data_IF_632075390326
#
_entry.id   IF_632075390326
#
_cell.length_a   1.000
_cell.length_b   1.000
_cell.length_c   1.000
_cell.angle_alpha   90.00
_cell.angle_beta   90.00
_cell.angle_gamma   90.00
#
_symmetry.space_group_name_H-M   'P 1'
#
loop_
_entity.id
_entity.type
_entity.pdbx_description
1 polymer ?
#
# COMPACT_ATOMS: atom_id res chain seq x y z
N UNK A 1 -20.21 41.47 -22.33
CA UNK A 1 -18.60 41.01 -21.64
C UNK A 1 -19.52 39.06 -21.81
N UNK A 2 -17.62 38.73 -22.87
CA UNK A 2 -18.41 37.37 -23.05
C UNK A 2 -18.02 36.52 -21.99
N UNK A 3 -19.02 35.64 -21.50
CA UNK A 3 -18.59 34.99 -20.03
C UNK A 3 -17.77 33.77 -20.63
N UNK A 4 -16.54 34.01 -19.98
CA UNK A 4 -15.61 32.93 -20.00
C UNK A 4 -16.06 31.70 -19.41
N UNK A 5 -16.45 31.05 -20.76
CA UNK A 5 -17.04 29.20 -20.22
C UNK A 5 -15.90 28.67 -19.31
N UNK A 6 -16.09 28.38 -18.11
CA UNK A 6 -15.65 27.22 -17.51
C UNK A 6 -15.24 26.23 -17.89
N UNK A 7 -13.36 25.85 -18.42
CA UNK A 7 -13.28 24.91 -18.95
C UNK A 7 -13.61 23.50 -18.34
N UNK A 8 -14.05 22.17 -18.88
CA UNK A 8 -14.00 21.21 -17.95
C UNK A 8 -12.49 20.63 -17.32
N UNK A 9 -12.31 19.68 -16.29
CA UNK A 9 -11.46 19.28 -15.92
C UNK A 9 -10.80 18.28 -17.30
N UNK A 10 -11.27 17.82 -18.14
CA UNK A 10 -10.92 17.13 -19.04
C UNK A 10 -10.18 17.79 -20.36
N UNK A 11 -11.13 18.94 -20.64
CA UNK A 11 -10.54 20.08 -21.68
C UNK A 11 -9.50 20.70 -21.00
N UNK A 12 -9.04 21.16 -19.60
CA UNK A 12 -7.53 21.67 -18.92
C UNK A 12 -6.87 20.50 -19.36
N UNK A 13 -7.21 19.30 -18.87
CA UNK A 13 -6.02 18.43 -18.74
C UNK A 13 -5.19 18.14 -20.35
N UNK A 14 -6.69 18.05 -21.53
CA UNK A 14 -6.25 18.07 -22.73
C UNK A 14 -5.67 19.22 -23.78
N UNK A 15 -6.04 20.29 -22.98
CA UNK A 15 -5.37 21.53 -23.71
C UNK A 15 -4.02 21.62 -23.09
N UNK A 16 -3.21 20.76 -22.29
CA UNK A 16 -1.81 21.23 -21.48
C UNK A 16 -0.94 21.29 -22.64
N UNK A 17 0.04 21.79 -23.26
CA UNK A 17 1.11 22.01 -24.07
C UNK A 17 2.44 22.63 -23.10
N UNK A 18 2.41 22.51 -21.99
CA UNK A 18 3.83 22.74 -21.26
C UNK A 18 4.86 21.60 -21.43
N UNK A 19 5.77 21.97 -20.97
CA UNK A 19 6.95 21.24 -20.36
C UNK A 19 6.08 19.19 -19.97
N UNK A 20 7.44 18.44 -20.20
CA UNK A 20 6.68 17.52 -19.81
C UNK A 20 6.64 17.06 -18.10
N UNK A 21 5.60 16.41 -17.47
CA UNK A 21 5.03 16.58 -16.13
C UNK A 21 4.87 15.44 -16.05
N UNK A 22 5.34 14.69 -14.97
CA UNK A 22 5.48 13.30 -14.25
C UNK A 22 4.61 13.22 -12.93
N UNK A 23 3.30 12.53 -13.03
CA UNK A 23 2.68 12.37 -11.47
C UNK A 23 2.71 11.34 -11.35
N UNK A 24 2.94 11.21 -9.90
CA UNK A 24 2.59 9.54 -9.30
C UNK A 24 1.88 9.62 -8.88
N UNK A 25 0.96 8.43 -8.83
CA UNK A 25 0.00 7.78 -7.77
C UNK A 25 0.56 6.97 -6.91
N UNK A 26 0.70 7.58 -5.29
CA UNK A 26 0.98 6.74 -4.32
C UNK A 26 -0.46 5.89 -3.45
N UNK A 27 -0.87 5.27 -4.57
CA UNK A 27 -2.09 4.72 -3.93
C UNK A 27 -2.38 3.67 -4.97
N UNK A 28 -2.08 2.44 -4.26
CA UNK A 28 -3.14 1.28 -4.84
C UNK A 28 -4.11 1.55 -6.22
N UNK A 29 -5.00 1.77 -5.14
CA UNK A 29 -6.71 2.12 -5.89
C UNK A 29 -6.74 2.80 -6.75
N UNK A 30 -5.81 4.23 -6.60
CA UNK A 30 -5.66 4.84 -7.82
C UNK A 30 -5.16 4.64 -9.11
N UNK A 31 -4.42 3.39 -8.98
CA UNK A 31 -3.78 3.02 -9.93
C UNK A 31 -4.43 1.73 -10.59
N UNK A 32 -5.12 1.50 -10.03
CA UNK A 32 -6.20 0.27 -10.68
C UNK A 32 -7.22 1.28 -11.02
N UNK A 33 -7.73 2.33 -10.65
CA UNK A 33 -9.11 2.86 -11.37
C UNK A 33 -8.61 3.74 -12.62
N UNK A 34 -7.53 4.53 -12.09
CA UNK A 34 -6.89 5.43 -13.22
C UNK A 34 -6.97 4.11 -14.89
N UNK A 35 -6.10 2.66 -14.65
CA UNK A 35 -6.36 2.03 -15.41
C UNK A 35 -7.34 1.55 -15.97
N UNK A 36 -8.78 1.09 -15.57
CA UNK A 36 -10.23 0.53 -14.95
C UNK A 36 -10.91 1.79 -16.09
N UNK A 37 -10.76 2.85 -16.01
CA UNK A 37 -11.31 4.08 -15.66
C UNK A 37 -10.53 4.59 -17.44
N UNK A 38 -9.93 4.26 -17.82
CA UNK A 38 -9.13 4.36 -19.24
C UNK A 38 -8.47 6.44 -18.93
N UNK A 39 -8.06 6.51 -17.87
CA UNK A 39 -8.11 7.66 -17.79
C UNK A 39 -6.80 8.10 -18.51
N UNK A 40 -5.54 7.27 -18.77
CA UNK A 40 -4.11 7.66 -19.08
C UNK A 40 -4.06 7.71 -20.68
N UNK A 41 -5.42 7.70 -21.41
CA UNK A 41 -5.61 7.54 -22.53
C UNK A 41 -6.22 9.25 -23.05
N UNK A 42 -6.34 9.76 -21.46
CA UNK A 42 -6.92 10.95 -22.13
C UNK A 42 -5.76 11.92 -21.98
N UNK A 43 -5.09 11.76 -20.87
CA UNK A 43 -3.52 12.55 -21.26
C UNK A 43 -2.82 12.97 -22.37
N UNK A 44 -2.45 14.29 -22.28
CA UNK A 44 -1.50 14.41 -23.65
C UNK A 44 -0.55 13.60 -23.55
N UNK A 45 0.47 14.19 -24.90
CA UNK A 45 2.12 12.99 -24.50
C UNK A 45 2.92 13.96 -23.32
N UNK A 46 2.78 15.08 -23.17
CA UNK A 46 3.57 15.63 -22.17
C UNK A 46 3.20 15.46 -20.71
N UNK A 47 2.45 14.37 -20.16
CA UNK A 47 1.69 14.33 -18.95
C UNK A 47 1.62 12.73 -19.13
N UNK A 48 2.44 12.44 -18.26
CA UNK A 48 2.76 11.30 -17.65
C UNK A 48 2.40 10.45 -16.08
N UNK A 49 1.58 9.40 -16.09
CA UNK A 49 1.09 9.23 -14.84
C UNK A 49 2.16 8.19 -14.33
N UNK A 50 2.59 8.11 -13.25
CA UNK A 50 3.54 6.62 -12.64
C UNK A 50 3.14 6.18 -11.60
N UNK A 51 3.31 4.86 -11.85
CA UNK A 51 2.99 4.03 -10.16
C UNK A 51 3.39 3.58 -9.40
N UNK A 52 3.22 4.64 -8.17
CA UNK A 52 4.40 4.66 -7.15
C UNK A 52 3.84 3.11 -5.82
N UNK A 53 4.41 3.46 -4.70
CA UNK A 53 4.34 2.21 -4.32
C UNK A 53 3.58 2.67 -2.88
N UNK A 54 1.79 2.37 -3.88
CA UNK A 54 0.67 2.67 -3.17
C UNK A 54 -0.23 1.63 -2.42
N UNK A 55 0.34 0.29 -2.48
CA UNK A 55 0.27 -1.09 -2.73
C UNK A 55 0.11 -1.71 -1.21
N UNK A 56 0.07 -1.76 -0.31
CA UNK A 56 0.36 -2.33 1.06
C UNK A 56 1.41 -3.84 0.71
N UNK A 57 0.82 -4.82 -0.16
CA UNK A 57 1.18 -6.06 -0.32
C UNK A 57 2.53 -5.88 -1.34
N UNK A 58 1.99 -5.07 -2.30
CA UNK A 58 3.38 -4.94 -3.34
C UNK A 58 4.68 -4.06 -3.21
N UNK A 59 4.39 -3.25 -1.64
CA UNK A 59 5.47 -2.61 -0.75
C UNK A 59 6.44 -3.81 0.55
N UNK A 60 5.21 -4.88 0.34
CA UNK A 60 5.95 -5.96 1.38
C UNK A 60 7.08 -6.70 1.76
N UNK A 61 8.48 -6.86 2.07
CA UNK A 61 9.30 -7.70 1.72
C UNK A 61 9.33 -9.00 1.77
N UNK A 62 10.04 -9.50 0.65
CA UNK A 62 10.02 -11.18 0.63
C UNK A 62 10.04 -11.83 2.18
N UNK A 63 11.20 -11.13 3.04
CA UNK A 63 11.48 -12.01 4.39
C UNK A 63 10.14 -11.79 5.36
N UNK A 64 9.41 -11.21 4.97
CA UNK A 64 8.04 -10.78 5.57
C UNK A 64 6.86 -12.26 5.19
N UNK A 65 6.85 -12.78 3.93
CA UNK A 65 6.40 -14.05 3.69
C UNK A 65 7.27 -15.10 4.47
N UNK A 66 8.42 -15.17 4.31
CA UNK A 66 9.06 -16.47 4.74
C UNK A 66 8.99 -16.28 6.05
N UNK A 67 8.81 -14.98 6.62
CA UNK A 67 8.45 -15.28 8.27
C UNK A 67 7.42 -15.93 8.72
N UNK A 68 5.79 -15.79 7.71
CA UNK A 68 5.33 -16.25 8.27
C UNK A 68 5.10 -17.99 7.13
N UNK A 69 5.75 -18.20 6.54
CA UNK A 69 5.88 -19.51 6.33
C UNK A 69 6.65 -20.26 7.31
N UNK A 70 7.72 -19.69 7.87
CA UNK A 70 8.47 -20.25 9.12
C UNK A 70 7.72 -20.73 10.36
N UNK A 71 6.57 -19.71 10.68
CA UNK A 71 5.62 -19.87 11.80
C UNK A 71 4.79 -21.27 11.35
N UNK A 72 4.08 -20.93 10.12
CA UNK A 72 3.19 -21.83 9.88
C UNK A 72 4.01 -23.43 9.39
N UNK A 73 5.40 -23.45 9.49
CA UNK A 73 5.91 -25.19 9.28
C UNK A 73 6.62 -25.43 10.22
N UNK A 74 7.73 -24.74 11.08
CA UNK A 74 8.22 -24.80 11.87
C UNK A 74 7.93 -24.67 13.31
N UNK A 75 6.62 -23.40 12.98
CA UNK A 75 6.10 -23.73 14.74
C UNK A 75 4.69 -23.94 15.02
N UNK A 76 4.64 -24.44 13.76
CA UNK A 76 2.85 -25.18 13.68
C UNK A 76 1.68 -24.11 13.88
N UNK A 77 1.90 -22.95 13.60
CA UNK A 77 0.97 -21.55 13.49
C UNK A 77 -0.17 -22.21 12.62
N UNK A 78 -1.38 -21.23 12.69
CA UNK A 78 -2.22 -21.33 11.51
C UNK A 78 -2.20 -19.47 11.71
N UNK A 79 -1.63 -19.57 10.16
CA UNK A 79 -1.95 -17.99 9.68
C UNK A 79 -3.02 -17.84 9.16
N UNK A 80 -3.27 -16.27 9.98
CA UNK A 80 -4.34 -16.12 9.38
C UNK A 80 -4.10 -15.09 8.69
N UNK A 81 -4.96 -14.85 7.22
CA UNK A 81 -4.27 -13.62 6.24
C UNK A 81 -5.40 -13.36 5.45
N UNK A 82 -5.24 -11.70 4.52
CA UNK A 82 -6.36 -12.06 3.52
C UNK A 82 -5.70 -12.55 2.35
N UNK A 83 -6.75 -12.99 1.04
CA UNK A 83 -6.12 -13.63 0.51
C UNK A 83 -5.50 -13.27 -0.65
N UNK A 84 -4.98 -12.20 -1.07
CA UNK A 84 -4.00 -11.82 -1.72
C UNK A 84 -2.47 -12.24 -1.24
N UNK A 85 -2.59 -12.12 0.29
CA UNK A 85 -1.28 -12.64 0.51
C UNK A 85 -0.73 -14.34 0.26
N UNK A 86 -1.89 -15.64 0.26
CA UNK A 86 -1.58 -16.26 -0.08
C UNK A 86 -0.94 -16.90 -0.89
N UNK A 87 -1.06 -15.99 -2.46
CA UNK A 87 0.08 -15.90 -3.29
C UNK A 87 1.23 -15.21 -3.61
N UNK A 88 1.06 -14.73 -2.75
CA UNK A 88 2.58 -13.61 -2.92
C UNK A 88 3.90 -14.48 -2.70
N UNK A 89 4.83 -14.51 -3.49
CA UNK A 89 6.35 -15.43 -3.16
C UNK A 89 6.97 -14.80 -2.48
N UNK A 90 7.32 -15.85 -1.26
CA UNK A 90 8.68 -15.79 -0.76
C UNK A 90 9.48 -16.36 -1.37
N UNK A 91 11.01 -16.25 -0.69
CA UNK A 91 11.98 -16.91 -1.48
C UNK A 91 12.10 -18.21 -2.16
N UNK A 92 11.50 -18.95 -1.74
CA UNK A 92 11.18 -21.03 -2.03
C UNK A 92 9.95 -21.07 -2.89
N UNK A 93 8.68 -20.20 -1.40
CA UNK A 93 7.33 -20.47 -1.83
C UNK A 93 6.72 -19.58 -1.88
N UNK A 94 5.28 -19.59 -2.19
CA UNK A 94 4.13 -18.81 -1.19
C UNK A 94 3.93 -19.86 -0.32
N UNK A 95 2.79 -19.19 0.48
CA UNK A 95 1.81 -19.37 1.44
C UNK A 95 0.94 -20.76 1.17
N UNK A 96 0.28 -20.69 -0.29
CA UNK A 96 0.17 -21.73 -1.08
C UNK A 96 0.59 -22.59 -1.00
N UNK A 97 1.84 -22.30 -1.41
CA UNK A 97 3.20 -23.58 -1.63
C UNK A 97 3.57 -24.29 -0.12
N UNK A 98 3.27 -23.51 1.12
CA UNK A 98 3.43 -24.06 2.21
C UNK A 98 2.25 -24.92 2.48
N UNK A 99 0.91 -24.64 2.02
CA UNK A 99 -0.27 -25.49 2.30
C UNK A 99 -0.10 -26.95 1.83
N UNK A 100 0.38 -27.18 0.88
CA UNK A 100 1.18 -28.78 -0.03
C UNK A 100 2.12 -29.29 0.92
N UNK A 101 2.54 -28.40 2.04
CA UNK A 101 3.09 -29.20 2.90
C UNK A 101 3.02 -29.06 4.07
N UNK A 102 1.60 -28.60 4.62
CA UNK A 102 0.56 -29.05 6.05
C UNK A 102 0.60 -28.07 6.42
N UNK A 103 1.44 -26.86 5.97
CA UNK A 103 0.54 -25.37 6.61
C UNK A 103 -0.77 -25.16 6.91
N UNK A 104 -0.92 -24.80 8.08
CA UNK A 104 -2.48 -24.26 8.02
C UNK A 104 -2.40 -22.78 7.65
N UNK A 105 -3.10 -22.34 6.62
CA UNK A 105 -3.59 -21.12 6.60
C UNK A 105 -4.90 -20.81 6.68
N UNK A 106 -5.49 -20.31 6.58
CA UNK A 106 -6.99 -19.19 7.22
C UNK A 106 -7.28 -17.99 6.42
N UNK A 107 -7.91 -17.86 5.38
CA UNK A 107 -8.16 -16.75 4.66
C UNK A 107 -9.04 -16.29 5.52
N UNK A 108 -9.13 -14.51 5.83
CA UNK A 108 -10.17 -14.15 6.55
C UNK A 108 -10.40 -12.85 5.90
N UNK A 109 -11.26 -11.95 6.40
CA UNK A 109 -11.54 -10.31 5.63
C UNK A 109 -11.01 -9.10 6.51
N UNK A 110 -10.95 -9.62 7.67
CA UNK A 110 -10.83 -8.85 8.41
C UNK A 110 -9.50 -9.28 10.07
N UNK A 111 -8.85 -8.60 10.56
CA UNK A 111 -7.96 -8.72 11.59
C UNK A 111 -9.01 -9.37 12.71
N UNK A 112 -10.11 -9.10 12.72
CA UNK A 112 -11.42 -9.34 13.26
C UNK A 112 -11.61 -10.48 13.78
N UNK A 113 -11.58 -11.68 12.71
CA UNK A 113 -12.03 -12.50 11.75
C UNK A 113 -10.67 -13.57 12.73
N UNK A 114 -9.92 -13.17 12.61
CA UNK A 114 -8.68 -13.76 12.72
C UNK A 114 -8.30 -13.92 14.39
N UNK A 115 -8.88 -12.87 15.06
CA UNK A 115 -9.50 -12.85 16.97
C UNK A 115 -10.42 -13.75 16.57
N UNK A 116 -11.34 -14.14 15.90
CA UNK A 116 -12.93 -14.62 16.06
C UNK A 116 -11.99 -16.07 16.28
N UNK A 117 -11.29 -16.22 15.37
CA UNK A 117 -11.29 -17.34 15.04
C UNK A 117 -9.63 -18.03 16.49
N UNK A 118 -9.00 -17.47 16.49
CA UNK A 118 -8.54 -18.09 18.01
C UNK A 118 -8.93 -17.92 19.01
N UNK A 119 -10.53 -17.11 19.42
CA UNK A 119 -10.76 -18.07 19.93
C UNK A 119 -11.91 -19.55 20.17
N UNK A 120 -12.36 -19.32 19.13
CA UNK A 120 -13.09 -20.44 18.78
C UNK A 120 -12.11 -21.89 18.72
N UNK A 121 -10.94 -21.15 18.50
CA UNK A 121 -9.85 -22.95 18.42
C UNK A 121 -8.73 -22.35 19.30
N UNK A 122 -9.11 -23.02 20.57
CA UNK A 122 -8.17 -22.36 21.99
C UNK A 122 -7.34 -23.61 22.06
N UNK A 123 -7.26 -24.57 21.00
CA UNK A 123 -5.95 -25.60 20.99
C UNK A 123 -5.15 -25.21 20.10
N UNK A 124 -4.89 -24.25 18.80
CA UNK A 124 -4.47 -23.92 17.91
C UNK A 124 -3.84 -22.33 18.27
N UNK A 125 -2.48 -22.43 18.18
CA UNK A 125 -1.88 -21.01 18.13
C UNK A 125 -2.46 -20.55 16.55
N UNK A 126 -2.63 -18.95 16.59
CA UNK A 126 -3.13 -18.04 15.87
C UNK A 126 -2.17 -16.83 15.44
N UNK A 127 -1.79 -16.67 14.33
CA UNK A 127 -1.19 -15.22 14.01
C UNK A 127 -1.60 -14.77 12.71
N UNK A 128 -2.25 -13.51 12.99
CA UNK A 128 -2.71 -12.69 11.93
C UNK A 128 -1.89 -11.94 10.96
N UNK A 129 -1.63 -12.23 10.08
CA UNK A 129 -0.59 -11.32 9.06
C UNK A 129 -0.61 -10.01 8.35
N UNK A 130 -0.60 -8.73 9.79
CA UNK A 130 -0.95 -7.85 10.07
C UNK A 130 -0.54 -6.44 8.45
N UNK A 131 -0.62 -6.63 7.45
CA UNK A 131 -0.30 -6.05 6.22
C UNK A 131 -1.36 -4.74 5.79
N UNK A 132 -0.75 -3.74 5.98
CA UNK A 132 -1.39 -2.38 5.25
C UNK A 132 -0.81 -1.22 5.87
N UNK A 133 -1.41 -0.20 5.27
CA UNK A 133 -1.12 1.13 5.96
C UNK A 133 -1.66 1.78 6.82
N UNK A 134 -2.02 2.98 6.77
CA UNK A 134 -2.89 3.72 7.95
C UNK A 134 -4.08 3.18 7.82
N UNK A 135 -5.05 2.93 6.76
CA UNK A 135 -6.19 2.49 6.54
C UNK A 135 -6.68 1.11 7.48
N UNK A 136 -5.67 0.23 7.67
CA UNK A 136 -5.69 -1.16 7.67
C UNK A 136 -5.56 -1.70 9.40
N UNK A 137 -4.50 -0.43 9.64
CA UNK A 137 -3.47 -0.43 11.06
C UNK A 137 -4.62 -0.56 12.26
N UNK A 138 -5.64 0.32 12.28
CA UNK A 138 -6.76 0.66 13.27
C UNK A 138 -7.64 -0.76 13.77
N UNK A 139 -8.06 -1.70 12.72
CA UNK A 139 -8.55 -2.67 12.67
C UNK A 139 -7.65 -3.83 13.50
N UNK A 140 -6.39 -3.58 13.00
CA UNK A 140 -5.07 -4.99 13.22
C UNK A 140 -5.14 -4.69 14.96
N UNK A 141 -4.65 -2.86 15.48
CA UNK A 141 -5.00 -3.25 16.55
C UNK A 141 -6.24 -2.63 17.35
N UNK A 142 -7.34 -3.17 17.37
CA UNK A 142 -8.61 -3.08 18.15
C UNK A 142 -8.57 -4.93 17.56
N UNK A 143 -8.27 -5.95 17.25
CA UNK A 143 -7.58 -7.15 17.22
C UNK A 143 -6.91 -7.76 18.50
N UNK A 144 -5.88 -6.62 18.58
CA UNK A 144 -5.01 -7.16 19.85
C UNK A 144 -4.85 -6.49 20.78
N UNK A 145 -5.94 -5.74 21.12
CA UNK A 145 -6.75 -4.67 21.75
C UNK A 145 -7.74 -5.69 22.98
N UNK A 146 -8.59 -6.17 22.01
CA UNK A 146 -9.99 -7.57 22.25
C UNK A 146 -9.21 -8.69 23.17
N UNK A 147 -7.75 -8.86 21.86
CA UNK A 147 -7.05 -10.31 22.86
C UNK A 147 -6.66 -10.09 23.71
N UNK A 148 -6.13 -8.41 24.03
CA UNK A 148 -5.65 -8.60 25.56
C UNK A 148 -6.52 -8.09 26.62
N UNK A 149 -8.14 -7.28 26.31
CA UNK A 149 -8.99 -7.55 27.14
C UNK A 149 -9.36 -8.62 27.45
N UNK A 150 -9.84 -9.90 26.47
CA UNK A 150 -10.07 -11.30 26.79
C UNK A 150 -8.59 -12.28 27.67
N UNK A 151 -7.61 -11.59 27.48
CA UNK A 151 -6.60 -12.60 28.17
C UNK A 151 -6.20 -14.08 26.74
N UNK A 152 -6.95 -13.88 25.77
CA UNK A 152 -6.21 -14.84 24.21
C UNK A 152 -4.85 -14.68 24.75
N UNK A 153 -4.32 -15.91 24.92
CA UNK A 153 -2.93 -16.03 24.74
C UNK A 153 -2.25 -17.33 23.20
N UNK A 154 -3.62 -17.67 22.52
CA UNK A 154 -3.11 -18.46 21.33
C UNK A 154 -3.47 -17.27 20.26
N UNK A 155 -3.77 -15.90 20.44
CA UNK A 155 -3.55 -15.02 18.95
C UNK A 155 -2.49 -14.09 19.60
N UNK A 156 -1.97 -14.18 17.99
CA UNK A 156 -0.50 -13.01 17.97
C UNK A 156 -1.08 -12.17 16.24
N UNK A 157 0.06 -11.14 16.19
CA UNK A 157 -0.18 -10.93 14.89
C UNK A 157 1.90 -10.74 14.62
N UNK A 158 1.70 -11.11 13.01
CA UNK A 158 3.52 -10.62 12.14
C UNK A 158 2.91 -9.33 12.37
N UNK A 159 3.66 -8.25 12.24
CA UNK A 159 3.46 -7.41 11.76
C UNK A 159 4.38 -6.56 10.70
N UNK A 160 3.69 -6.33 9.66
CA UNK A 160 4.22 -5.18 8.10
C UNK A 160 3.73 -3.98 8.04
N UNK A 161 2.92 -3.56 9.01
CA UNK A 161 2.07 -2.24 8.56
C UNK A 161 3.27 -1.37 8.70
N UNK A 162 2.74 -0.10 7.62
CA UNK A 162 3.81 0.75 6.84
C UNK A 162 3.08 2.04 7.33
N UNK A 163 3.48 3.33 6.99
CA UNK A 163 3.14 4.39 7.17
C UNK A 163 3.40 5.32 5.75
N UNK A 164 2.73 6.14 4.99
CA UNK A 164 2.78 7.23 3.97
C UNK A 164 3.56 8.54 4.21
N UNK A 165 3.66 8.88 5.66
CA UNK A 165 4.85 10.38 5.57
C UNK A 165 5.73 10.35 5.00
N UNK A 166 6.95 9.10 5.84
CA UNK A 166 7.85 8.83 5.61
C UNK A 166 8.73 8.62 4.06
N UNK A 167 7.65 7.82 3.38
CA UNK A 167 7.57 7.15 2.21
C UNK A 167 7.48 8.42 1.11
N UNK A 168 6.59 9.25 1.34
CA UNK A 168 6.38 10.80 0.06
C UNK A 168 7.92 11.19 0.83
N UNK A 169 8.52 11.85 1.83
CA UNK A 169 9.72 11.73 1.71
C UNK A 169 11.01 11.24 0.92
N UNK A 170 11.13 10.13 1.28
CA UNK A 170 11.92 9.12 0.59
C UNK A 170 11.64 9.03 -0.93
N UNK A 171 10.36 9.79 -1.83
CA UNK A 171 9.84 9.80 -2.93
C UNK A 171 10.20 10.90 -3.90
N UNK A 172 11.00 11.96 -2.79
CA UNK A 172 11.11 13.54 -3.20
C UNK A 172 12.06 12.90 -4.80
N UNK A 173 11.50 14.07 -5.57
CA UNK A 173 12.01 14.06 -6.75
C UNK A 173 11.81 12.90 -7.92
N UNK A 174 11.15 12.34 -6.85
CA UNK A 174 10.94 10.83 -8.04
C UNK A 174 9.41 11.62 -9.71
N UNK A 175 8.95 12.19 -8.88
CA UNK A 175 7.71 13.07 -10.12
C UNK A 175 7.78 14.32 -9.73
N UNK A 176 6.93 15.22 -10.22
CA UNK A 176 6.91 16.51 -9.80
C UNK A 176 5.34 16.59 -9.50
N UNK A 177 4.62 15.88 -8.94
CA UNK A 177 3.74 15.65 -8.14
C UNK A 177 2.97 14.86 -7.65
N UNK A 178 2.55 14.74 -6.56
CA UNK A 178 1.92 13.11 -6.11
C UNK A 178 0.25 13.63 -5.75
N UNK A 179 -0.17 11.65 -6.24
CA UNK A 179 -1.87 11.69 -6.16
C UNK A 179 -1.98 11.03 -4.73
N UNK A 180 -1.70 11.83 -3.12
CA UNK A 180 -2.18 11.49 -2.29
C UNK A 180 -3.48 10.51 -2.21
N UNK A 181 -3.14 9.38 -1.35
CA UNK A 181 -4.16 8.74 -1.23
C UNK A 181 -5.44 9.17 -0.38
N UNK A 182 -6.66 8.83 -0.70
CA UNK A 182 -7.36 9.60 0.02
C UNK A 182 -8.04 9.01 0.97
N UNK A 183 -8.22 7.99 1.25
CA UNK A 183 -8.27 6.79 2.83
C UNK A 183 -7.27 7.10 3.65
N UNK A 184 -6.13 7.20 3.04
CA UNK A 184 -5.01 7.54 3.87
C UNK A 184 -5.44 8.37 5.07
N UNK A 185 -5.33 9.39 4.25
CA UNK A 185 -5.72 10.57 4.86
C UNK A 185 -6.81 11.12 5.55
N UNK A 186 -7.96 10.18 5.12
CA UNK A 186 -8.88 10.14 5.83
C UNK A 186 -8.88 9.38 7.58
N UNK A 187 -7.59 8.67 7.43
CA UNK A 187 -7.25 8.03 8.92
C UNK A 187 -6.17 9.80 9.51
N UNK A 188 -5.14 10.10 8.78
CA UNK A 188 -4.42 11.10 9.12
C UNK A 188 -4.57 12.56 9.08
N UNK A 189 -5.66 13.12 7.99
CA UNK A 189 -5.85 14.38 7.99
C UNK A 189 -4.87 14.99 6.63
N UNK A 190 -4.96 16.44 7.03
CA UNK A 190 -3.96 17.01 5.59
C UNK A 190 -2.38 17.85 6.25
N UNK A 191 -2.83 17.62 7.84
CA UNK A 191 -1.31 18.33 7.96
C UNK A 191 -0.04 17.67 7.72
N UNK A 192 -0.14 16.61 7.47
CA UNK A 192 1.50 15.56 6.91
C UNK A 192 1.51 16.53 5.42
N UNK A 193 0.86 16.75 4.40
CA UNK A 193 0.79 17.03 3.63
C UNK A 193 1.31 18.40 3.00
N UNK A 194 0.64 19.01 4.06
CA UNK A 194 1.27 20.66 4.42
C UNK A 194 2.49 21.09 5.02
N UNK A 195 2.85 19.76 5.48
CA UNK A 195 3.88 19.74 5.94
C UNK A 195 5.08 19.86 4.85
N UNK A 196 4.54 18.58 3.89
CA UNK A 196 6.06 18.29 2.87
C UNK A 196 5.60 19.11 1.76
N UNK A 197 4.65 20.12 1.60
CA UNK A 197 4.83 21.27 0.70
C UNK A 197 6.37 22.26 0.81
N UNK A 198 6.63 22.42 2.58
CA UNK A 198 7.60 22.95 2.90
C UNK A 198 8.54 22.62 2.38
N UNK A 199 8.82 21.24 2.19
CA UNK A 199 10.05 20.81 1.39
C UNK A 199 10.18 20.36 -0.07
N UNK A 200 9.10 20.81 -0.70
CA UNK A 200 8.92 21.35 -2.05
C UNK A 200 8.31 20.10 -2.95
N UNK A 201 7.28 19.43 -2.33
CA UNK A 201 6.82 17.95 -2.81
C UNK A 201 5.46 18.64 -2.67
N UNK A 202 5.06 18.56 -4.17
CA UNK A 202 3.92 19.32 -4.34
C UNK A 202 2.43 18.16 -4.76
N UNK A 203 1.37 18.24 -4.08
CA UNK A 203 0.33 17.37 -4.88
C UNK A 203 -0.42 17.64 -4.05
N UNK A 204 -2.07 17.04 -4.49
CA UNK A 204 -3.46 16.82 -3.56
C UNK A 204 -3.48 15.85 -3.39
N UNK A 205 -4.34 15.97 -2.53
CA UNK A 205 -5.15 14.33 -1.81
C UNK A 205 -6.56 14.50 -2.77
N UNK A 206 -6.92 12.97 -3.57
CA UNK A 206 -7.73 12.52 -4.15
C UNK A 206 -8.74 11.40 -3.80
N UNK A 207 -9.74 11.56 -4.13
CA UNK A 207 -11.04 10.42 -4.21
C UNK A 207 -10.71 9.27 -5.75
N UNK A 208 -11.59 8.48 -5.47
CA UNK A 208 -11.67 6.95 -6.72
C UNK A 208 -12.33 6.99 -7.61
N UNK A 209 -13.47 7.99 -7.73
CA UNK A 209 -14.36 8.35 -8.99
C UNK A 209 -13.21 9.05 -10.10
N UNK A 210 -14.33 8.63 -11.43
CA UNK A 210 -13.67 9.39 -12.35
C UNK A 210 -13.69 10.80 -12.64
N UNK A 211 -14.39 11.40 -12.02
CA UNK A 211 -14.66 12.86 -11.10
C UNK A 211 -13.58 13.39 -10.63
N UNK A 212 -13.66 12.44 -9.39
CA UNK A 212 -12.07 13.06 -8.40
C UNK A 212 -11.02 12.80 -9.18
N UNK A 213 -11.01 12.11 -9.79
CA UNK A 213 -9.08 12.03 -10.39
C UNK A 213 -8.81 12.54 -11.58
N UNK A 214 -9.75 13.23 -12.57
CA UNK A 214 -10.03 14.04 -13.45
C UNK A 214 -9.73 15.42 -13.16
N UNK A 215 -10.44 15.75 -11.61
CA UNK A 215 -10.87 16.75 -11.15
C UNK A 215 -9.24 17.65 -10.68
N UNK A 216 -8.51 16.44 -9.81
CA UNK A 216 -7.63 16.16 -8.78
C UNK A 216 -6.52 16.60 -10.21
N UNK A 217 -6.43 15.78 -11.49
CA UNK A 217 -5.05 15.86 -12.29
C UNK A 217 -5.19 17.05 -12.75
N UNK A 218 -6.74 17.53 -13.09
CA UNK A 218 -6.48 19.27 -13.73
C UNK A 218 -6.04 19.81 -12.59
N UNK A 219 -6.13 20.11 -11.47
CA UNK A 219 -5.44 21.45 -10.42
C UNK A 219 -4.79 21.13 -9.90
N UNK A 220 -3.51 19.62 -10.50
CA UNK A 220 -2.06 19.40 -10.40
C UNK A 220 -1.60 19.81 -11.82
N UNK A 221 -2.20 19.86 -12.80
CA UNK A 221 -1.58 20.15 -14.42
C UNK A 221 -1.50 21.67 -13.91
N UNK A 222 -2.72 22.67 -13.39
CA UNK A 222 -2.80 24.00 -13.59
C UNK A 222 -1.67 24.89 -12.56
N UNK A 223 -1.62 24.24 -11.18
CA UNK A 223 -0.83 24.18 -9.90
C UNK A 223 0.46 24.15 -10.47
N UNK A 224 1.03 23.49 -11.02
CA UNK A 224 2.42 23.28 -11.58
C UNK A 224 3.27 23.93 -12.31
N UNK A 225 2.00 25.13 -13.67
CA UNK A 225 2.55 25.90 -14.08
C UNK A 225 2.65 27.40 -12.85
N UNK A 226 2.33 27.15 -11.97
CA UNK A 226 2.30 28.30 -11.08
C UNK A 226 4.04 28.52 -10.49
N UNK A 227 4.17 26.90 -10.80
CA UNK A 227 5.69 27.28 -10.59
C UNK A 227 6.33 27.03 -8.75
N UNK A 228 5.73 26.92 -8.25
CA UNK A 228 5.68 26.56 -6.57
C UNK A 228 4.63 25.45 -5.91
N UNK A 229 5.57 24.93 -5.18
CA UNK A 229 4.80 24.23 -4.31
C UNK A 229 3.84 24.15 -3.68
N UNK A 230 2.61 23.18 -3.81
CA UNK A 230 1.06 23.57 -3.86
C UNK A 230 0.83 21.55 -2.77
N UNK A 231 -0.20 22.17 -2.32
CA UNK A 231 -0.47 21.44 -1.28
C UNK A 231 -2.42 21.67 -1.82
N UNK A 232 -3.40 20.37 -2.29
CA UNK A 232 -4.48 20.85 -2.20
C UNK A 232 -5.33 19.64 -1.51
N UNK A 233 -6.74 19.59 -1.20
CA UNK A 233 -7.42 18.91 -0.58
C UNK A 233 -8.50 18.48 -1.83
N UNK A 234 -8.86 17.75 -3.03
CA UNK A 234 -9.43 17.41 -3.96
C UNK A 234 -11.04 16.51 -3.22
N UNK A 235 -10.76 16.25 -1.99
CA UNK A 235 -11.41 15.15 -1.46
C UNK A 235 -12.17 15.65 0.22
N UNK A 236 -12.84 17.08 0.16
CA UNK A 236 -12.87 17.25 1.19
C UNK A 236 -13.98 16.93 1.63
N UNK A 237 -15.28 15.85 1.01
CA UNK A 237 -16.09 15.32 1.32
C UNK A 237 -16.05 14.19 2.63
N UNK A 238 -14.59 13.62 2.43
CA UNK A 238 -14.40 12.48 3.49
C UNK A 238 -12.92 12.84 3.92
N UNK A 239 -12.19 13.73 3.64
CA UNK A 239 -10.69 14.07 4.24
C UNK A 239 -10.84 15.35 4.95
N UNK A 240 -10.83 15.68 6.47
CA UNK A 240 -11.09 16.78 6.87
C UNK A 240 -9.18 16.84 7.56
N UNK A 241 -9.55 18.34 7.88
CA UNK A 241 -7.80 18.56 8.71
C UNK A 241 -6.83 17.78 9.63
N UNK A 242 -8.35 17.13 10.37
CA UNK A 242 -7.93 16.08 11.74
C UNK A 242 -7.77 15.09 11.32
N UNK A 243 -8.15 14.75 10.09
CA UNK A 243 -8.78 13.23 9.82
C UNK A 243 -9.40 12.25 11.13
N UNK A 244 -9.15 10.74 11.41
CA UNK A 244 -10.08 9.87 12.11
C UNK A 244 -9.39 9.94 13.73
N UNK A 245 -9.34 11.21 14.22
CA UNK A 245 -9.20 10.79 16.19
C UNK A 245 -9.04 9.22 16.84
N UNK A 246 -10.15 8.46 16.28
CA UNK A 246 -10.32 7.12 16.98
C UNK A 246 -9.29 6.44 16.17
N UNK A 247 -9.15 6.78 14.90
CA UNK A 247 -8.05 5.59 14.02
C UNK A 247 -6.97 5.72 15.07
N UNK A 248 -6.35 7.10 14.23
CA UNK A 248 -5.38 7.52 15.15
C UNK A 248 -4.95 7.20 16.88
N UNK A 249 -6.01 7.04 17.39
CA UNK A 249 -5.65 6.86 18.70
C UNK A 249 -5.98 5.41 19.00
N UNK A 250 -6.01 4.42 18.29
CA UNK A 250 -6.25 3.30 18.87
C UNK A 250 -4.54 2.61 17.94
N UNK A 251 -4.27 3.40 16.92
CA UNK A 251 -3.12 3.08 16.57
C UNK A 251 -1.87 3.49 17.38
N UNK A 252 -1.92 4.67 17.97
CA UNK A 252 -1.32 5.21 19.54
C UNK A 252 -1.29 4.52 20.46
N UNK A 253 -2.14 3.80 20.90
CA UNK A 253 -2.85 2.85 22.31
C UNK A 253 -1.65 1.55 21.65
N UNK A 254 -1.54 1.16 20.94
CA UNK A 254 -0.90 0.08 20.50
C UNK A 254 -0.02 -0.49 19.77
N UNK A 255 0.33 0.52 19.15
CA UNK A 255 1.51 0.57 18.31
C UNK A 255 2.39 1.57 18.73
N UNK A 256 3.78 1.33 18.25
CA UNK A 256 4.92 2.03 18.30
C UNK A 256 5.66 2.69 16.69
N UNK A 257 6.18 3.82 16.33
CA UNK A 257 6.90 3.92 14.93
C UNK A 257 7.94 2.86 15.25
N UNK A 258 8.57 2.59 13.96
CA UNK A 258 9.81 1.81 13.45
C UNK A 258 10.38 2.43 12.35
N UNK A 259 11.21 1.72 12.12
CA UNK A 259 11.97 1.43 10.53
C UNK A 259 11.35 0.21 10.33
N UNK A 260 11.24 0.65 8.98
CA UNK A 260 10.25 -0.45 7.65
C UNK A 260 11.26 -0.60 6.53
N UNK A 261 11.58 -1.51 6.22
CA UNK A 261 12.05 -2.24 4.59
C UNK A 261 10.42 -2.18 3.98
N UNK A 262 10.85 -0.80 2.58
CA UNK A 262 10.07 -1.38 1.70
C UNK A 262 10.32 -2.01 0.56
N UNK A 263 9.36 -3.21 -0.34
CA UNK A 263 9.87 -3.62 -1.80
C UNK A 263 10.45 -2.86 -2.61
N UNK A 264 12.07 -2.71 -2.69
CA UNK A 264 12.08 -1.64 -3.98
C UNK A 264 12.82 -0.78 -3.56
N UNK A 265 12.21 0.18 -2.39
CA UNK A 265 13.02 1.26 -1.55
C UNK A 265 13.97 1.19 -0.75
N UNK A 266 14.02 0.29 -0.02
CA UNK A 266 14.91 -0.59 0.99
C UNK A 266 14.33 -0.02 2.28
N UNK A 267 15.30 0.08 3.40
CA UNK A 267 14.67 0.49 4.84
C UNK A 267 14.33 2.13 4.33
N UNK A 268 13.19 2.92 4.99
CA UNK A 268 12.72 3.76 5.35
C UNK A 268 12.79 3.77 6.93
N UNK A 269 13.46 4.71 7.78
CA UNK A 269 13.45 5.24 9.23
C UNK A 269 11.66 5.88 9.27
N UNK A 270 11.74 5.13 10.50
CA UNK A 270 10.09 5.60 11.11
C UNK A 270 8.90 5.52 10.17
N UNK A 271 8.96 4.19 8.94
CA UNK A 271 7.81 4.23 8.27
C UNK A 271 7.25 2.99 8.56
N UNK A 272 7.43 2.14 9.54
CA UNK A 272 6.50 1.22 10.25
C UNK A 272 5.74 1.38 11.11
N UNK A 273 5.07 0.17 11.44
CA UNK A 273 4.80 0.32 12.79
C UNK A 273 4.78 -1.31 13.42
N UNK A 274 5.19 -1.34 14.95
CA UNK A 274 5.44 -2.48 16.04
C UNK A 274 4.38 -2.69 16.86
N UNK A 275 4.30 -3.49 17.44
CA UNK A 275 3.72 -3.30 18.83
C UNK A 275 4.32 -3.07 19.93
N UNK A 276 3.94 -1.87 20.56
CA UNK A 276 4.45 -1.20 21.96
C UNK A 276 5.00 -2.51 22.99
N UNK A 277 5.04 -1.83 24.14
CA UNK A 277 5.84 -2.87 25.25
C UNK A 277 4.65 -3.34 25.65
N UNK A 278 3.31 -2.91 25.67
CA UNK A 278 2.32 -3.05 26.30
C UNK A 278 1.32 -4.43 26.09
N UNK A 279 1.93 -4.37 24.06
CA UNK A 279 1.46 -5.33 23.87
C UNK A 279 2.34 -6.13 23.24
N UNK A 280 3.42 -6.57 23.20
CA UNK A 280 4.64 -7.24 23.51
C UNK A 280 4.07 -8.55 23.16
N UNK A 281 3.33 -9.05 24.04
CA UNK A 281 3.16 -10.53 24.31
C UNK A 281 2.05 -11.37 22.61
N UNK A 282 1.75 -10.23 22.33
CA UNK A 282 0.87 -10.31 21.07
C UNK A 282 1.53 -10.08 19.54
N UNK A 283 2.96 -10.08 20.03
CA UNK A 283 4.07 -9.89 18.62
C UNK A 283 4.72 -11.30 18.67
N UNK A 284 4.36 -11.85 16.97
CA UNK A 284 4.40 -13.15 16.94
C UNK A 284 5.91 -13.33 17.12
N UNK A 285 6.76 -12.22 16.29
CA UNK A 285 8.66 -12.62 16.41
C UNK A 285 8.85 -12.31 17.92
N UNK A 286 8.26 -12.39 18.83
CA UNK A 286 8.89 -12.17 19.95
C UNK A 286 8.37 -13.48 20.74
N UNK A 287 6.69 -13.41 20.53
CA UNK A 287 6.00 -14.41 20.98
C UNK A 287 7.02 -16.18 21.03
N UNK A 288 7.07 -16.03 19.45
CA UNK A 288 7.95 -17.13 18.71
C UNK A 288 9.61 -17.42 19.21
N UNK A 289 9.83 -16.28 19.72
CA UNK A 289 11.56 -16.24 19.45
C UNK A 289 11.81 -16.46 18.27
N UNK A 290 11.66 -15.99 17.18
CA UNK A 290 11.87 -15.62 15.69
C UNK A 290 13.33 -15.52 14.92
N UNK A 291 13.89 -16.31 14.82
CA UNK A 291 15.35 -15.91 13.81
C UNK A 291 15.16 -14.41 13.13
N UNK A 292 15.89 -14.07 12.39
CA UNK A 292 16.05 -12.65 11.84
C UNK A 292 16.37 -13.67 9.77
N UNK A 293 15.28 -13.34 9.56
CA UNK A 293 14.83 -13.48 8.35
C UNK A 293 15.25 -12.81 7.26
N UNK A 294 15.91 -13.16 6.16
CA UNK A 294 16.19 -11.85 5.21
C UNK A 294 15.83 -13.30 3.88
N UNK A 295 15.04 -12.40 3.34
CA UNK A 295 14.06 -12.88 1.62
C UNK A 295 15.22 -12.69 1.02
N UNK A 296 15.08 -13.74 -0.25
CA UNK A 296 15.21 -13.28 -1.90
C UNK A 296 14.42 -12.97 -2.64
N UNK A 297 14.60 -11.46 -3.55
CA UNK A 297 13.42 -11.56 -4.66
C UNK A 297 13.79 -12.54 -5.84
N UNK A 298 13.33 -12.50 -6.42
CA UNK A 298 13.24 -13.44 -7.55
C UNK A 298 14.12 -12.50 -8.65
N UNK A 299 15.62 -12.69 -9.17
CA UNK A 299 16.45 -11.42 -10.05
C UNK A 299 15.65 -11.53 -11.06
N UNK A 300 14.85 -12.07 -11.51
CA UNK A 300 13.96 -11.73 -12.73
C UNK A 300 13.37 -10.67 -12.63
N UNK A 301 12.41 -10.78 -12.04
CA UNK A 301 11.43 -9.51 -10.93
C UNK A 301 11.84 -8.09 -11.11
N UNK A 302 11.48 -7.03 -11.84
CA UNK A 302 11.83 -5.92 -11.37
C UNK A 302 10.31 -4.71 -10.74
N UNK A 303 9.91 -5.36 -10.03
CA UNK A 303 8.84 -5.25 -8.81
C UNK A 303 9.13 -3.50 -8.32
N UNK A 304 10.51 -3.93 -8.02
CA UNK A 304 11.27 -2.85 -6.71
C UNK A 304 11.54 -1.38 -7.74
N UNK A 305 11.94 -1.72 -9.09
CA UNK A 305 12.45 -0.89 -10.13
C UNK A 305 10.78 0.11 -10.92
N UNK A 306 9.80 -0.78 -10.67
CA UNK A 306 8.20 -0.36 -11.15
C UNK A 306 7.42 0.50 -10.20
N UNK A 307 7.91 0.03 -8.72
CA UNK A 307 7.56 0.81 -7.36
C UNK A 307 8.17 2.02 -7.22
N UNK A 308 8.95 2.35 -7.84
CA UNK A 308 9.96 3.58 -7.77
C UNK A 308 9.96 4.61 -9.23
N UNK A 309 8.78 3.93 -10.53
CA UNK A 309 8.58 4.58 -11.52
C UNK A 309 9.90 4.79 -12.55
N UNK A 310 10.77 3.87 -12.18
CA UNK A 310 12.14 3.65 -12.82
C UNK A 310 11.95 2.90 -14.12
N UNK A 311 10.77 2.00 -14.33
CA UNK A 311 10.34 1.09 -15.37
C UNK A 311 8.58 1.13 -15.65
N UNK A 312 8.80 0.22 -16.76
CA UNK A 312 6.79 -0.26 -16.74
C UNK A 312 6.85 -1.19 -16.63
N UNK A 313 6.07 -1.75 -15.97
CA UNK A 313 5.86 -3.09 -16.58
C UNK A 313 6.05 -4.30 -17.33
N UNK A 314 5.92 -3.56 -18.33
CA UNK A 314 6.36 -3.94 -19.98
C UNK A 314 7.50 -4.22 -20.31
N UNK A 315 8.40 -3.40 -19.29
CA UNK A 315 9.94 -3.27 -19.67
C UNK A 315 10.26 -4.37 -19.14
N UNK A 316 9.74 -4.85 -18.17
CA UNK A 316 10.08 -6.44 -17.24
C UNK A 316 10.29 -7.89 -18.32
N UNK A 317 11.14 -8.34 -18.25
CA UNK A 317 11.10 -9.55 -19.17
C UNK A 317 10.53 -10.55 -18.93
N UNK A 318 9.90 -10.88 -17.74
CA UNK A 318 8.95 -12.27 -17.04
C UNK A 318 7.99 -11.40 -17.26
N UNK A 319 6.94 -10.03 -17.44
CA UNK A 319 5.66 -9.75 -17.76
C UNK A 319 4.76 -10.44 -18.59
N UNK A 320 3.75 -10.85 -18.67
CA UNK A 320 3.04 -11.25 -19.47
C UNK A 320 3.28 -12.30 -19.90
N UNK A 321 4.53 -12.91 -19.72
CA UNK A 321 4.86 -14.73 -19.44
C UNK A 321 5.02 -15.57 -18.86
N UNK A 322 5.90 -15.01 -18.29
CA UNK A 322 6.40 -16.36 -16.65
C UNK A 322 5.63 -15.64 -15.80
N UNK A 323 5.22 -14.27 -15.71
CA UNK A 323 4.54 -13.73 -14.42
C UNK A 323 3.14 -13.12 -15.08
N UNK A 324 2.70 -14.02 -14.76
CA UNK A 324 0.54 -13.77 -14.99
C UNK A 324 0.20 -13.40 -13.33
N UNK A 325 -0.95 -13.32 -13.51
CA UNK A 325 -1.78 -13.63 -12.37
C UNK A 325 -2.22 -14.74 -11.49
N UNK A 326 -2.21 -15.88 -12.55
CA UNK A 326 -2.27 -17.55 -12.25
C UNK A 326 -0.42 -17.78 -11.29
N UNK A 327 0.60 -17.26 -12.16
CA UNK A 327 1.85 -17.69 -11.98
C UNK A 327 2.48 -16.26 -11.27
N UNK A 328 2.60 -15.59 -10.32
CA UNK A 328 3.20 -14.41 -10.35
C UNK A 328 4.46 -14.53 -10.10
N UNK A 329 5.54 -14.57 -10.05
CA UNK A 329 6.93 -13.75 -9.86
C UNK A 329 7.03 -12.53 -8.66
N UNK A 330 6.28 -11.84 -8.55
CA UNK A 330 6.50 -10.64 -7.83
C UNK A 330 5.32 -10.38 -7.25
N UNK A 331 4.80 -9.76 -6.38
CA UNK A 331 3.78 -9.26 -4.88
C UNK A 331 2.97 -8.26 -6.31
N UNK A 332 3.68 -7.75 -7.29
CA UNK A 332 2.61 -6.22 -7.86
C UNK A 332 2.05 -6.89 -9.14
N UNK A 333 2.06 -8.41 -9.18
CA UNK A 333 1.44 -9.50 -10.31
C UNK A 333 0.04 -9.86 -8.96
N UNK A 334 -0.03 -9.71 -8.28
CA UNK A 334 -1.40 -10.73 -7.10
C UNK A 334 -2.21 -9.88 -6.89
N UNK A 335 -1.68 -8.94 -6.24
CA UNK A 335 -2.88 -7.90 -5.79
C UNK A 335 -2.73 -7.00 -6.99
N UNK A 336 -4.90 -6.97 -7.06
CA UNK A 336 -5.80 -6.48 -7.61
C UNK A 336 -5.11 -4.60 -7.78
N UNK A 337 -4.46 -4.43 -6.86
CA UNK A 337 -3.46 -2.67 -6.45
C UNK A 337 -2.18 -2.80 -6.86
N UNK A 338 -2.10 -3.85 -7.68
CA UNK A 338 -0.77 -3.80 -7.84
C UNK A 338 -0.58 -2.95 -9.49
N UNK A 339 1.11 -2.62 -9.40
CA UNK A 339 1.19 -1.77 -11.20
C UNK A 339 1.14 -3.32 -12.42
N UNK A 340 1.73 -3.74 -11.94
CA UNK A 340 1.93 -4.92 -13.20
C UNK A 340 0.64 -5.70 -12.84
N UNK A 341 -0.11 -5.88 -11.92
CA UNK A 341 -1.09 -6.67 -12.10
C UNK A 341 -2.76 -5.67 -13.18
N UNK A 342 -2.36 -4.21 -12.66
CA UNK A 342 -3.39 -3.24 -13.55
C UNK A 342 -2.73 -3.01 -14.56
N UNK A 343 -1.45 -3.10 -14.87
CA UNK A 343 -1.09 -3.07 -16.91
C UNK A 343 -1.79 -4.60 -17.14
N UNK A 344 -1.84 -5.63 -16.49
CA UNK A 344 -1.40 -6.70 -17.38
C UNK A 344 -3.22 -6.68 -17.67
N UNK A 345 -4.21 -6.70 -16.71
CA UNK A 345 -5.75 -6.74 -16.65
C UNK A 345 -6.41 -5.62 -17.76
N UNK A 346 -5.52 -4.25 -17.98
CA UNK A 346 -6.30 -2.94 -18.41
C UNK A 346 -5.07 -2.32 -19.70
N UNK A 347 -3.97 -2.42 -19.55
CA UNK A 347 -2.89 -1.61 -20.27
C UNK A 347 -2.77 -2.25 -21.68
N UNK A 348 -3.17 -3.57 -21.87
CA UNK A 348 -3.50 -4.26 -23.14
C UNK A 348 -4.05 -3.32 -24.22
N UNK A 349 -4.83 -2.40 -23.75
CA UNK A 349 -5.75 -1.05 -24.42
C UNK A 349 -5.34 -0.02 -25.05
N UNK A 350 -3.61 0.18 -25.03
CA UNK A 350 -3.00 0.85 -25.28
C UNK A 350 -2.73 1.31 -26.08
#
# INVERSE_FOLDING_TARGET
MAGTEKKTAREIIQSYTGPKLRIMEVCGTHTHEIFKLGIRRLLPPNVELISGPGCPVCVTPVGFIDEAIYLALEKGVTICTFGDLVRVPGTDMSLAGARSQGAKVQVVYSPIDAYVYAKDHADEDVTFLAVGFETTTPASCLAVRKASEDGLKNFSILTANKTMPNAYQALKGSADAFLYPGHVHAILGTGICEDVVKDGISGVITGFTAKELLTALAVVITKLQEGKPFFMNCYPRVVTAEGSKAGQKIIHEVMEPCDAEWRGLGIIPGSGLKLNAAYGAYDARLKYAMPKIVGRSNPACRCGDVLQGKCRPTDCKVFGKVCTPEHPVGACMVSHEGTCSAFYQYGGID
#
